data_IF_270599861776
#
_entry.id   IF_270599861776
#
_cell.length_a   1.000
_cell.length_b   1.000
_cell.length_c   1.000
_cell.angle_alpha   90.00
_cell.angle_beta   90.00
_cell.angle_gamma   90.00
#
_symmetry.space_group_name_H-M   'P 1'
#
loop_
_entity.id
_entity.type
_entity.pdbx_description
1 polymer ?
#
# COMPACT_ATOMS: atom_id res chain seq x y z
N UNK A 1 -6.96 -16.57 10.77
CA UNK A 1 -7.05 -16.73 9.47
C UNK A 1 -6.58 -15.52 8.72
N UNK A 2 -5.90 -15.51 7.81
CA UNK A 2 -4.62 -14.48 6.98
C UNK A 2 -5.92 -13.45 6.02
N UNK A 3 -5.81 -12.73 6.36
CA UNK A 3 -6.39 -11.41 5.65
C UNK A 3 -6.22 -11.76 4.29
N UNK A 4 -5.60 -12.42 3.37
CA UNK A 4 -5.64 -13.01 2.30
C UNK A 4 -6.93 -13.42 1.61
N UNK A 5 -6.91 -14.61 2.69
CA UNK A 5 -8.45 -15.62 2.49
C UNK A 5 -9.63 -15.08 2.91
N UNK A 6 -9.44 -14.09 3.87
CA UNK A 6 -10.60 -13.05 4.10
C UNK A 6 -11.20 -12.34 3.01
N UNK A 7 -10.24 -11.60 2.33
CA UNK A 7 -10.30 -10.86 0.61
C UNK A 7 -11.09 -11.79 -0.37
N UNK A 8 -10.79 -13.14 -0.36
CA UNK A 8 -10.84 -14.08 -1.44
C UNK A 8 -12.17 -14.57 -1.37
N UNK A 9 -12.73 -14.85 0.05
CA UNK A 9 -14.27 -14.91 0.22
C UNK A 9 -15.09 -13.65 0.15
N UNK A 10 -14.44 -12.25 0.53
CA UNK A 10 -15.71 -10.99 0.06
C UNK A 10 -15.43 -11.24 -1.38
N UNK A 11 -14.54 -11.25 -2.47
CA UNK A 11 -14.20 -11.20 -3.79
C UNK A 11 -15.63 -12.34 -4.48
N UNK A 12 -15.63 -13.36 -4.06
CA UNK A 12 -16.15 -14.80 -4.42
C UNK A 12 -17.98 -14.36 -3.79
N UNK A 13 -18.16 -14.05 -2.59
CA UNK A 13 -19.35 -13.66 -1.99
C UNK A 13 -20.12 -11.85 -3.21
N UNK A 14 -18.94 -11.07 -3.42
CA UNK A 14 -19.38 -10.29 -4.14
C UNK A 14 -19.91 -11.19 -5.52
N UNK A 15 -19.39 -11.89 -6.19
CA UNK A 15 -19.49 -12.11 -7.36
C UNK A 15 -20.57 -13.26 -7.61
N UNK A 16 -20.87 -13.84 -6.66
CA UNK A 16 -22.05 -13.94 -6.32
C UNK A 16 -23.53 -13.87 -6.38
N UNK A 17 -23.14 -12.42 -5.27
CA UNK A 17 -24.62 -12.07 -5.49
C UNK A 17 -24.60 -11.24 -6.57
N UNK A 18 -23.91 -10.10 -7.17
CA UNK A 18 -24.03 -10.04 -8.68
C UNK A 18 -24.51 -10.79 -9.51
N UNK A 19 -24.06 -12.26 -9.58
CA UNK A 19 -24.78 -12.89 -10.47
C UNK A 19 -26.48 -13.38 -10.25
N UNK A 20 -26.59 -13.88 -8.85
CA UNK A 20 -27.99 -13.89 -8.46
C UNK A 20 -28.84 -12.59 -8.39
N UNK A 21 -28.54 -11.42 -8.65
CA UNK A 21 -29.29 -9.94 -8.97
C UNK A 21 -29.21 -10.22 -10.32
N UNK A 22 -28.58 -10.26 -11.19
CA UNK A 22 -28.25 -10.45 -12.61
C UNK A 22 -29.75 -11.70 -13.20
N UNK A 23 -29.66 -12.51 -12.34
CA UNK A 23 -30.90 -13.63 -12.68
C UNK A 23 -32.30 -13.06 -11.75
N UNK A 24 -32.24 -12.64 -10.91
CA UNK A 24 -33.48 -12.01 -10.31
C UNK A 24 -34.64 -11.26 -11.07
N UNK A 25 -34.34 -10.88 -12.07
CA UNK A 25 -34.64 -9.72 -12.77
C UNK A 25 -35.65 -10.43 -14.45
N UNK A 26 -35.33 -11.40 -14.08
CA UNK A 26 -35.70 -12.00 -15.71
C UNK A 26 -35.52 -11.58 -17.19
N UNK A 27 -34.12 -11.05 -17.09
CA UNK A 27 -33.90 -10.41 -18.25
C UNK A 27 -33.11 -11.54 -19.23
N UNK A 28 -33.24 -11.33 -20.34
CA UNK A 28 -33.21 -12.00 -21.83
C UNK A 28 -31.68 -12.24 -21.69
N UNK A 29 -31.28 -13.26 -22.23
CA UNK A 29 -29.30 -13.61 -21.75
C UNK A 29 -28.25 -12.66 -21.56
N UNK A 30 -28.78 -11.95 -23.18
CA UNK A 30 -27.61 -11.02 -23.09
C UNK A 30 -27.94 -9.38 -22.70
N UNK A 31 -29.08 -9.23 -22.03
CA UNK A 31 -28.86 -8.32 -21.24
C UNK A 31 -28.60 -8.57 -19.76
N UNK A 32 -28.53 -9.56 -19.44
CA UNK A 32 -27.90 -10.29 -18.32
C UNK A 32 -26.49 -9.83 -18.11
N UNK A 33 -25.71 -10.70 -19.46
CA UNK A 33 -24.36 -10.32 -19.80
C UNK A 33 -23.91 -9.07 -20.11
N UNK A 34 -24.71 -7.76 -20.67
CA UNK A 34 -24.42 -6.93 -20.31
C UNK A 34 -24.42 -6.20 -19.24
N UNK A 35 -25.27 -6.32 -18.22
CA UNK A 35 -25.11 -6.18 -16.92
C UNK A 35 -23.68 -6.83 -16.30
N UNK A 36 -23.56 -7.99 -16.04
CA UNK A 36 -22.57 -8.73 -15.80
C UNK A 36 -20.98 -8.11 -15.83
N UNK A 37 -20.74 -7.45 -17.23
CA UNK A 37 -19.81 -6.76 -17.71
C UNK A 37 -19.57 -5.45 -17.68
N UNK A 38 -20.84 -4.63 -17.75
CA UNK A 38 -20.66 -3.59 -16.89
C UNK A 38 -20.07 -3.50 -15.22
N UNK A 39 -21.08 -4.20 -14.22
CA UNK A 39 -20.57 -4.31 -13.07
C UNK A 39 -18.55 -4.89 -13.11
N UNK A 40 -18.39 -5.74 -13.52
CA UNK A 40 -17.11 -6.41 -14.26
C UNK A 40 -16.08 -5.27 -13.85
N UNK A 41 -16.61 -4.18 -15.31
CA UNK A 41 -15.74 -3.27 -15.76
C UNK A 41 -15.81 -1.81 -14.58
N UNK A 42 -17.39 -2.14 -14.03
CA UNK A 42 -16.81 -0.70 -12.89
C UNK A 42 -16.01 -1.43 -11.57
N UNK A 43 -15.90 -2.80 -11.17
CA UNK A 43 -15.01 -2.63 -10.29
C UNK A 43 -13.41 -3.16 -10.93
N UNK A 44 -13.06 -3.15 -11.58
CA UNK A 44 -12.07 -3.20 -12.12
C UNK A 44 -11.73 -1.91 -12.48
N UNK A 45 -12.43 -0.86 -12.96
CA UNK A 45 -11.94 0.85 -12.40
C UNK A 45 -11.83 1.33 -11.23
N UNK A 46 -12.93 0.80 -10.77
CA UNK A 46 -13.24 1.82 -9.11
C UNK A 46 -12.48 1.10 -8.14
N UNK A 47 -11.84 -0.43 -7.87
CA UNK A 47 -11.47 -1.29 -7.01
C UNK A 47 -9.98 -0.64 -7.06
N UNK A 48 -8.97 -0.43 -8.01
CA UNK A 48 -8.09 -0.23 -7.96
C UNK A 48 -7.82 1.35 -7.65
N UNK A 49 -8.51 1.92 -8.24
CA UNK A 49 -8.78 3.55 -7.92
C UNK A 49 -9.01 3.77 -6.40
N UNK A 50 -9.68 2.68 -5.43
CA UNK A 50 -9.94 2.86 -4.14
C UNK A 50 -8.70 2.41 -3.65
N UNK A 51 -8.22 1.34 -4.00
CA UNK A 51 -6.92 0.62 -3.48
C UNK A 51 -5.86 1.63 -3.26
N UNK A 52 -6.03 2.48 -4.89
CA UNK A 52 -4.55 3.64 -5.03
C UNK A 52 -4.84 4.95 -3.71
N UNK A 53 -5.74 4.66 -3.71
CA UNK A 53 -6.20 6.33 -3.05
C UNK A 53 -6.06 6.18 -1.19
N UNK A 54 -6.36 4.69 -0.71
CA UNK A 54 -6.15 4.36 0.83
C UNK A 54 -5.00 3.89 0.91
N UNK A 55 -3.68 3.65 0.16
CA UNK A 55 -2.23 3.01 0.12
C UNK A 55 -2.01 4.33 0.08
N UNK A 56 -2.46 5.61 -0.58
CA UNK A 56 -1.58 6.86 -0.39
C UNK A 56 -2.03 7.52 0.75
N UNK A 57 -3.11 6.64 1.20
CA UNK A 57 -3.58 7.63 2.58
C UNK A 57 -2.85 7.00 3.75
N UNK A 58 -2.55 5.77 3.75
CA UNK A 58 -1.82 4.97 4.66
C UNK A 58 -0.12 5.34 4.65
N UNK A 59 0.40 5.62 3.44
CA UNK A 59 1.39 6.08 3.37
C UNK A 59 2.05 7.32 3.97
N UNK A 60 0.99 8.72 3.59
CA UNK A 60 0.96 9.76 4.22
C UNK A 60 1.04 9.45 5.77
N UNK A 61 0.22 8.64 6.32
CA UNK A 61 0.02 8.35 7.82
C UNK A 61 1.54 8.09 8.18
N UNK A 62 2.00 6.94 7.31
CA UNK A 62 2.99 5.82 7.88
C UNK A 62 4.59 7.43 7.81
N UNK A 63 4.67 8.49 6.67
CA UNK A 63 5.64 9.15 6.43
C UNK A 63 5.42 10.46 7.60
N UNK A 64 4.36 10.32 8.06
CA UNK A 64 3.98 11.47 9.13
C UNK A 64 4.58 10.88 10.47
N UNK A 65 4.22 9.69 10.81
CA UNK A 65 4.53 8.72 12.08
C UNK A 65 6.18 7.88 11.80
N UNK A 66 6.83 9.03 10.68
CA UNK A 66 8.28 8.44 10.34
C UNK A 66 8.87 8.51 11.70
N UNK A 67 9.12 8.05 13.05
CA UNK A 67 10.29 7.93 13.86
C UNK A 67 10.83 6.66 13.43
N UNK A 68 11.33 6.17 12.67
CA UNK A 68 12.05 4.52 12.58
C UNK A 68 12.35 3.68 11.27
N UNK A 69 13.84 4.65 10.91
CA UNK A 69 14.48 3.42 10.19
C UNK A 69 15.03 3.69 8.68
N UNK A 70 14.35 4.97 8.23
CA UNK A 70 14.71 5.47 6.68
C UNK A 70 16.03 5.42 6.85
N UNK A 71 16.88 4.58 6.31
CA UNK A 71 18.45 4.82 6.64
C UNK A 71 18.63 6.22 6.70
N UNK A 72 18.89 7.07 7.68
CA UNK A 72 19.99 8.14 7.55
C UNK A 72 21.38 7.82 7.14
N UNK A 73 21.32 8.13 5.89
CA UNK A 73 22.68 8.12 5.20
C UNK A 73 23.54 9.62 5.05
N UNK A 74 24.13 9.49 6.81
CA UNK A 74 24.70 10.68 7.01
C UNK A 74 26.07 10.77 5.98
N UNK A 75 26.80 11.60 5.59
CA UNK A 75 28.13 11.81 4.87
C UNK A 75 28.97 12.45 6.17
N UNK A 76 29.89 11.60 6.59
CA UNK A 76 30.68 12.11 7.65
C UNK A 76 31.59 13.47 7.04
N UNK A 77 31.43 14.76 7.64
CA UNK A 77 32.23 16.12 7.06
C UNK A 77 33.79 15.63 6.85
N UNK A 78 34.37 14.88 7.60
CA UNK A 78 35.65 14.42 8.03
C UNK A 78 36.61 13.68 6.67
N UNK A 79 35.70 12.54 6.42
CA UNK A 79 36.18 11.66 5.20
C UNK A 79 35.27 11.61 3.97
N UNK A 80 34.34 12.16 3.81
CA UNK A 80 33.01 12.21 2.76
C UNK A 80 32.28 11.25 2.78
N UNK A 81 32.24 9.87 3.35
CA UNK A 81 32.05 8.74 3.20
C UNK A 81 30.73 8.49 3.62
N UNK A 82 29.56 7.92 3.50
CA UNK A 82 28.47 7.49 3.76
C UNK A 82 28.10 6.79 4.41
N UNK A 83 27.74 7.07 5.54
CA UNK A 83 27.23 5.72 6.50
C UNK A 83 25.98 5.85 7.20
N UNK A 84 25.23 4.81 7.48
CA UNK A 84 24.07 4.08 7.38
C UNK A 84 23.85 4.31 9.36
N UNK A 85 22.91 4.87 9.71
CA UNK A 85 22.37 4.83 11.46
C UNK A 85 22.85 6.02 11.75
N UNK A 86 22.85 5.94 13.18
CA UNK A 86 23.56 6.50 14.16
C UNK A 86 24.97 6.89 15.09
N UNK A 87 25.83 6.47 14.45
CA UNK A 87 26.94 5.87 15.17
C UNK A 87 27.85 7.27 15.62
N UNK A 88 28.16 7.33 17.15
CA UNK A 88 29.12 8.35 17.88
C UNK A 88 30.06 8.66 17.25
N UNK A 89 30.83 7.72 16.20
CA UNK A 89 32.15 7.83 15.84
C UNK A 89 31.71 7.15 14.26
N UNK A 90 32.65 7.95 13.44
CA UNK A 90 32.51 7.39 11.61
C UNK A 90 33.41 5.96 11.33
N UNK A 91 32.55 4.93 11.04
CA UNK A 91 33.04 3.61 10.92
C UNK A 91 34.28 3.84 9.93
N UNK A 92 34.30 4.84 9.16
CA UNK A 92 35.55 4.56 8.30
C UNK A 92 36.77 5.64 8.42
N UNK A 93 36.44 6.55 9.28
CA UNK A 93 37.28 7.56 9.54
C UNK A 93 37.89 7.80 11.39
N UNK A 94 36.89 7.02 11.97
CA UNK A 94 37.12 6.93 13.40
C UNK A 94 36.72 8.57 14.22
N UNK A 95 36.31 9.72 13.28
CA UNK A 95 36.03 10.74 13.97
C UNK A 95 34.69 10.24 14.23
N UNK A 96 34.56 11.80 15.49
CA UNK A 96 33.74 11.80 16.31
C UNK A 96 32.17 12.53 15.62
N UNK A 97 31.10 11.83 14.92
CA UNK A 97 30.38 12.65 13.87
C UNK A 97 28.72 13.00 14.74
N UNK A 98 29.00 12.78 16.27
CA UNK A 98 27.60 12.80 17.01
C UNK A 98 28.18 14.47 17.73
N UNK A 99 27.58 15.74 17.66
CA UNK A 99 27.63 16.70 18.26
C UNK A 99 27.05 16.68 19.24
N UNK A 100 26.60 16.01 20.52
CA UNK A 100 25.95 16.21 21.59
C UNK A 100 25.57 17.66 22.04
N UNK A 101 24.50 18.15 21.45
CA UNK A 101 24.41 19.57 22.22
C UNK A 101 22.90 19.36 23.50
N UNK A 102 23.82 19.56 24.70
CA UNK A 102 22.86 19.69 25.98
C UNK A 102 21.66 20.11 25.84
#
# INVERSE_FOLDING_TARGET
MDIRIIAIFIAAGIAFWVYNDAQKWGHRTNAAIGWSVGVFLLLIIFLPLYLIIELRRARRLIESTGTGLSGISTSCEFCGKSYNGNPTYCPHCGHMVRKYNP
#
